data_IF_179392776334
#
_entry.id   IF_179392776334
#
_cell.length_a   1.000
_cell.length_b   1.000
_cell.length_c   1.000
_cell.angle_alpha   90.00
_cell.angle_beta   90.00
_cell.angle_gamma   90.00
#
_symmetry.space_group_name_H-M   'P 1'
#
loop_
_entity.id
_entity.type
_entity.pdbx_description
1 polymer ?
#
# COMPACT_ATOMS: atom_id res chain seq x y z
N UNK A 1 5.06 27.12 -16.28
CA UNK A 1 4.02 27.15 -16.53
C UNK A 1 2.97 27.61 -17.57
N UNK A 2 2.57 26.72 -18.52
CA UNK A 2 1.98 27.66 -19.85
C UNK A 2 1.14 28.56 -19.17
N UNK A 3 1.06 29.74 -19.81
CA UNK A 3 0.40 30.79 -19.79
C UNK A 3 -1.18 30.52 -19.49
N UNK A 4 -1.78 29.45 -20.35
CA UNK A 4 -3.31 28.99 -20.08
C UNK A 4 -3.66 28.64 -19.21
N UNK A 5 -2.38 28.10 -18.23
CA UNK A 5 -2.58 26.87 -17.51
C UNK A 5 -2.62 27.89 -15.94
N UNK A 6 -1.84 28.74 -15.86
CA UNK A 6 -2.60 29.88 -14.62
C UNK A 6 -1.39 29.31 -13.25
N UNK A 7 -1.60 30.07 -12.10
CA UNK A 7 -0.85 29.89 -11.20
C UNK A 7 -1.22 28.66 -10.73
N UNK A 8 -0.50 27.94 -10.14
CA UNK A 8 -1.10 26.56 -8.99
C UNK A 8 -0.54 26.66 -7.53
N UNK A 9 -0.86 27.00 -6.26
CA UNK A 9 -1.22 26.79 -5.42
C UNK A 9 -1.45 25.65 -4.13
N UNK A 10 -0.81 24.86 -4.31
CA UNK A 10 -0.94 23.92 -3.53
C UNK A 10 0.45 22.93 -3.62
N UNK A 11 0.67 22.09 -2.64
CA UNK A 11 1.67 20.91 -2.38
C UNK A 11 1.79 20.05 -3.45
N UNK A 12 2.93 20.13 -3.92
CA UNK A 12 3.16 18.93 -5.15
C UNK A 12 3.28 17.65 -4.51
N UNK A 13 2.34 17.06 -4.63
CA UNK A 13 2.40 15.32 -4.09
C UNK A 13 2.12 14.54 -5.71
N UNK A 14 2.97 13.33 -5.73
CA UNK A 14 3.04 12.21 -6.91
C UNK A 14 1.21 12.43 -7.46
N UNK A 15 0.47 12.67 -6.64
CA UNK A 15 -0.98 12.50 -7.24
C UNK A 15 -1.79 13.93 -7.36
N UNK A 16 -1.63 15.07 -6.75
CA UNK A 16 -1.71 16.57 -7.44
C UNK A 16 -1.03 16.52 -8.76
N UNK A 17 0.21 16.35 -8.61
CA UNK A 17 0.58 16.39 -10.31
C UNK A 17 0.62 16.06 -11.21
N UNK A 18 -0.41 14.73 -10.83
CA UNK A 18 -0.98 13.48 -12.11
C UNK A 18 -2.12 15.05 -12.49
N UNK A 19 -2.75 15.44 -11.54
CA UNK A 19 -3.66 15.61 -12.01
C UNK A 19 -3.96 17.08 -12.49
N UNK A 20 -2.66 17.77 -11.85
CA UNK A 20 -2.70 19.23 -12.93
C UNK A 20 -2.24 18.57 -14.31
N UNK A 21 -1.68 17.75 -14.44
CA UNK A 21 -0.99 17.28 -15.72
C UNK A 21 -2.16 17.42 -16.60
N UNK A 22 -2.56 16.16 -16.12
CA UNK A 22 -4.46 15.98 -16.56
C UNK A 22 -5.05 17.37 -17.20
N UNK A 23 -4.96 18.50 -15.88
CA UNK A 23 -5.48 19.54 -16.74
C UNK A 23 -5.27 20.49 -17.12
N UNK A 24 -3.78 21.02 -17.15
CA UNK A 24 -2.68 21.21 -18.57
C UNK A 24 -3.55 20.88 -19.80
N UNK A 25 -3.30 19.37 -19.55
CA UNK A 25 -3.24 18.41 -21.27
C UNK A 25 -5.06 18.69 -21.62
N UNK A 26 -5.91 19.03 -21.10
CA UNK A 26 -7.24 19.36 -21.52
C UNK A 26 -7.42 20.96 -21.90
N UNK A 27 -6.37 21.68 -21.14
CA UNK A 27 -6.57 23.61 -21.84
C UNK A 27 -5.39 23.52 -22.23
N UNK A 28 -4.50 22.57 -22.77
CA UNK A 28 -3.09 23.27 -23.86
C UNK A 28 -3.56 21.92 -25.21
N UNK A 29 -2.33 21.78 -25.25
CA UNK A 29 -2.06 20.57 -26.75
C UNK A 29 -1.05 20.09 -26.09
N UNK A 30 -1.08 18.61 -27.16
CA UNK A 30 -0.18 17.51 -26.26
C UNK A 30 1.85 18.07 -26.32
N UNK A 31 1.85 18.84 -27.81
CA UNK A 31 3.10 19.47 -27.58
C UNK A 31 3.66 19.95 -26.70
N UNK A 32 2.82 21.15 -25.79
CA UNK A 32 2.47 21.88 -25.10
C UNK A 32 2.70 21.43 -23.26
N UNK A 33 2.28 20.31 -23.69
CA UNK A 33 2.46 19.63 -21.95
C UNK A 33 3.64 19.11 -22.04
N UNK A 34 4.01 17.94 -23.03
CA UNK A 34 5.36 17.52 -23.30
C UNK A 34 6.37 18.58 -22.73
N UNK A 35 6.74 19.67 -23.39
CA UNK A 35 7.24 20.47 -22.86
C UNK A 35 7.59 21.15 -21.30
N UNK A 36 6.64 20.97 -21.06
CA UNK A 36 5.99 21.06 -19.94
C UNK A 36 6.72 20.17 -18.60
N UNK A 37 6.17 19.17 -19.20
CA UNK A 37 6.90 17.37 -18.43
C UNK A 37 8.11 18.05 -18.18
N UNK A 38 8.82 17.96 -19.39
CA UNK A 38 10.40 18.52 -19.40
C UNK A 38 10.81 19.45 -18.48
N UNK A 39 9.80 20.52 -18.27
CA UNK A 39 10.44 21.25 -17.62
C UNK A 39 10.21 21.08 -16.10
N UNK A 40 9.08 20.35 -15.63
CA UNK A 40 9.11 20.02 -14.74
C UNK A 40 9.95 19.13 -13.82
N UNK A 41 10.59 17.83 -14.64
CA UNK A 41 11.53 17.48 -14.45
C UNK A 41 12.75 18.00 -14.53
N UNK A 42 12.86 18.58 -15.19
CA UNK A 42 14.11 19.47 -14.84
C UNK A 42 14.58 20.38 -13.57
N UNK A 43 13.61 20.74 -13.24
CA UNK A 43 12.89 21.36 -11.97
C UNK A 43 13.39 20.59 -11.00
N UNK A 44 13.00 19.40 -10.84
CA UNK A 44 12.70 18.55 -9.72
C UNK A 44 14.09 18.01 -9.67
N UNK A 45 14.71 17.57 -10.65
CA UNK A 45 16.00 17.32 -10.36
C UNK A 45 16.88 18.18 -10.19
N UNK A 46 16.88 19.47 -10.02
CA UNK A 46 17.59 20.60 -9.78
C UNK A 46 17.58 21.10 -8.37
N UNK A 47 16.15 20.86 -8.21
CA UNK A 47 15.85 21.88 -6.49
C UNK A 47 15.61 20.32 -6.02
N UNK A 48 15.72 18.47 -6.33
CA UNK A 48 16.04 17.38 -5.27
C UNK A 48 17.58 17.75 -5.34
N UNK A 49 18.55 17.74 -6.05
CA UNK A 49 19.65 17.92 -5.96
C UNK A 49 20.34 19.27 -4.54
N UNK A 50 20.08 20.12 -5.09
CA UNK A 50 20.19 21.51 -4.20
C UNK A 50 19.38 20.70 -2.59
N UNK A 51 18.30 20.81 -2.46
CA UNK A 51 17.49 19.77 -1.03
C UNK A 51 18.22 18.69 -0.11
N UNK A 52 19.52 18.05 -0.66
CA UNK A 52 20.15 17.45 -0.49
C UNK A 52 19.42 16.33 0.55
N UNK A 53 18.57 15.86 0.51
CA UNK A 53 17.82 14.96 1.14
C UNK A 53 18.51 13.30 1.20
N UNK A 54 19.01 13.19 2.00
CA UNK A 54 19.64 11.77 2.59
C UNK A 54 18.65 10.86 3.31
N UNK A 55 18.77 9.62 2.81
CA UNK A 55 18.23 8.62 3.94
C UNK A 55 19.24 8.29 5.13
N UNK A 56 18.90 8.43 6.17
CA UNK A 56 19.36 8.14 7.82
C UNK A 56 18.94 7.12 8.23
N UNK A 57 19.45 5.81 9.06
CA UNK A 57 19.09 5.07 9.93
C UNK A 57 18.73 5.97 11.07
N UNK A 58 19.30 7.35 11.79
CA UNK A 58 19.04 8.01 12.67
C UNK A 58 17.28 8.75 12.10
N UNK A 59 17.06 8.66 11.67
CA UNK A 59 15.83 9.45 10.55
C UNK A 59 14.41 8.45 11.18
N UNK A 60 14.97 7.54 11.03
CA UNK A 60 14.24 6.05 11.68
C UNK A 60 13.53 5.98 12.88
N UNK A 61 12.64 6.53 13.62
CA UNK A 61 12.32 6.77 14.71
C UNK A 61 11.82 5.66 15.47
N UNK A 62 11.84 4.69 16.52
CA UNK A 62 11.42 3.60 17.39
C UNK A 62 10.66 4.43 18.16
N UNK A 63 9.29 4.00 18.63
CA UNK A 63 8.73 5.04 19.80
C UNK A 63 9.29 3.60 21.08
N UNK A 64 9.30 4.98 22.05
CA UNK A 64 9.59 3.99 23.63
C UNK A 64 8.91 2.95 23.78
N UNK A 65 7.39 3.51 23.41
CA UNK A 65 6.13 3.05 24.13
C UNK A 65 6.19 1.84 23.42
N UNK A 66 6.69 1.42 22.34
CA UNK A 66 6.61 -0.45 21.85
C UNK A 66 6.88 -1.34 22.82
N UNK A 67 7.82 -1.31 23.68
CA UNK A 67 7.98 -2.28 24.68
C UNK A 67 6.58 -2.71 25.56
N UNK A 68 6.50 -1.20 25.79
CA UNK A 68 5.34 -0.97 27.04
C UNK A 68 3.79 -2.07 26.09
N UNK A 69 3.92 -1.58 24.73
CA UNK A 69 2.94 -2.05 24.26
C UNK A 69 2.71 -3.49 24.16
N UNK A 70 3.97 -4.27 23.66
CA UNK A 70 4.41 -5.13 23.38
C UNK A 70 4.07 -5.90 24.64
N UNK A 71 4.55 -5.87 25.74
CA UNK A 71 4.49 -6.00 27.43
C UNK A 71 2.80 -6.32 27.29
N UNK A 72 1.68 -4.89 27.48
CA UNK A 72 0.66 -5.31 27.73
C UNK A 72 0.08 -6.57 27.04
N UNK A 73 0.19 -6.48 25.71
CA UNK A 73 -0.69 -7.60 24.47
C UNK A 73 0.03 -9.01 25.14
N UNK A 74 1.42 -9.31 25.79
CA UNK A 74 1.55 -10.38 26.30
C UNK A 74 0.56 -10.71 27.22
N UNK A 75 0.76 -9.77 28.43
CA UNK A 75 -0.17 -10.29 29.30
C UNK A 75 -1.72 -10.39 29.24
N UNK A 76 -2.33 -10.01 27.88
CA UNK A 76 -3.39 -10.15 27.69
C UNK A 76 -3.57 -11.85 26.98
N UNK A 77 -2.49 -12.13 26.08
CA UNK A 77 -2.38 -13.03 25.67
C UNK A 77 -2.60 -14.37 26.74
N UNK A 78 -1.11 -13.53 27.56
CA UNK A 78 -1.51 -14.83 28.87
C UNK A 78 -2.55 -14.82 29.36
N UNK A 79 -3.40 -13.63 29.55
CA UNK A 79 -4.64 -14.22 30.38
C UNK A 79 -5.88 -14.98 29.48
N UNK A 80 -5.74 -14.74 27.91
CA UNK A 80 -6.42 -15.45 27.09
C UNK A 80 -6.09 -17.19 27.52
N UNK A 81 -4.35 -17.45 27.53
CA UNK A 81 -3.92 -18.93 27.72
C UNK A 81 -4.65 -19.21 29.13
N UNK A 82 -4.62 -18.35 30.02
CA UNK A 82 -5.57 -19.00 31.19
C UNK A 82 -6.72 -19.58 31.45
N UNK A 83 -7.77 -19.16 30.29
CA UNK A 83 -8.87 -18.70 30.64
C UNK A 83 -9.19 -20.36 29.36
N UNK A 84 -8.42 -20.24 28.54
CA UNK A 84 -8.48 -21.90 27.51
C UNK A 84 -7.46 -22.37 28.50
N UNK A 85 -6.88 -22.53 29.27
CA UNK A 85 -6.73 -23.89 30.86
C UNK A 85 -7.70 -24.21 31.39
N UNK A 86 -8.34 -22.83 31.92
CA UNK A 86 -9.72 -23.67 32.60
C UNK A 86 -10.72 -23.84 32.09
N UNK A 87 -10.34 -23.81 30.58
CA UNK A 87 -11.33 -24.61 30.24
C UNK A 87 -12.95 -23.57 29.83
N UNK A 88 -12.49 -22.08 29.65
CA UNK A 88 -13.84 -21.26 29.46
C UNK A 88 -13.79 -20.85 28.27
N UNK A 89 -13.12 -21.37 27.08
CA UNK A 89 -12.89 -21.00 25.94
C UNK A 89 -12.54 -21.97 24.86
N UNK A 90 -12.88 -22.15 23.82
CA UNK A 90 -12.49 -23.24 22.89
C UNK A 90 -10.99 -23.04 22.09
N UNK A 91 -10.24 -23.51 21.44
CA UNK A 91 -8.77 -23.80 21.11
C UNK A 91 -9.16 -22.49 19.47
N UNK A 92 -10.18 -22.55 18.96
CA UNK A 92 -10.76 -21.66 18.01
C UNK A 92 -10.73 -19.85 18.25
N UNK A 93 -11.76 -20.00 19.68
CA UNK A 93 -11.67 -18.29 20.20
C UNK A 93 -10.42 -18.13 20.93
N UNK A 94 -9.92 -19.15 21.38
CA UNK A 94 -8.39 -18.51 21.79
C UNK A 94 -7.23 -17.95 20.69
N UNK A 95 -7.48 -18.82 19.64
CA UNK A 95 -6.53 -18.72 18.34
C UNK A 95 -6.98 -17.37 17.93
N UNK A 96 -8.72 -16.91 17.85
CA UNK A 96 -8.77 -15.46 16.74
C UNK A 96 -8.08 -14.35 17.89
N UNK A 97 -8.66 -14.78 19.15
CA UNK A 97 -8.30 -13.43 19.96
C UNK A 97 -7.26 -13.18 20.40
N UNK A 98 -6.03 -14.16 20.34
CA UNK A 98 -4.47 -13.62 20.07
C UNK A 98 -4.25 -13.30 18.91
N UNK A 99 -4.81 -13.59 17.91
CA UNK A 99 -4.52 -12.36 16.30
C UNK A 99 -5.49 -11.49 16.51
N UNK A 100 -6.43 -11.34 16.83
CA UNK A 100 -7.03 -9.80 17.59
C UNK A 100 -6.07 -9.03 17.90
N UNK A 101 -5.76 -9.19 19.37
CA UNK A 101 -4.76 -8.84 20.35
C UNK A 101 -3.57 -7.96 18.90
N UNK A 102 -2.87 -8.93 18.62
CA UNK A 102 -1.53 -8.66 17.55
C UNK A 102 -2.01 -7.95 16.48
N UNK A 103 -2.99 -8.07 16.20
CA UNK A 103 -3.28 -7.12 14.88
C UNK A 103 -3.77 -5.73 15.49
N UNK A 104 -4.18 -5.72 16.34
CA UNK A 104 -4.61 -4.55 17.01
C UNK A 104 -3.23 -3.53 17.52
N UNK A 105 -2.44 -4.09 18.43
CA UNK A 105 -1.19 -3.71 18.94
C UNK A 105 -0.10 -3.33 17.64
N UNK A 106 0.25 -3.69 16.48
CA UNK A 106 0.53 -3.38 15.33
C UNK A 106 0.23 -2.12 14.52
N UNK A 107 -1.32 -2.17 14.50
CA UNK A 107 -2.14 -1.32 14.19
C UNK A 107 -1.66 0.31 14.63
N UNK A 108 -2.14 0.18 16.06
CA UNK A 108 -1.84 1.39 17.17
C UNK A 108 0.02 1.53 17.12
N UNK A 109 0.53 0.35 16.94
CA UNK A 109 2.07 0.67 17.05
C UNK A 109 2.41 1.48 15.94
N UNK A 110 2.05 1.01 14.58
CA UNK A 110 1.74 1.49 13.29
C UNK A 110 1.40 3.27 13.30
N UNK A 111 0.51 3.48 13.82
CA UNK A 111 0.17 5.19 13.86
C UNK A 111 0.85 5.67 14.82
N UNK A 112 1.35 4.99 16.08
CA UNK A 112 2.13 6.33 16.95
C UNK A 112 3.50 6.06 15.65
N UNK A 113 4.22 5.42 15.82
CA UNK A 113 5.27 5.45 14.33
C UNK A 113 5.50 6.57 13.37
N UNK A 114 4.01 6.64 12.80
CA UNK A 114 3.59 7.42 11.92
C UNK A 114 3.54 8.85 12.45
N UNK A 115 3.00 8.90 13.16
CA UNK A 115 2.87 10.12 14.07
C UNK A 115 4.25 10.96 14.75
N UNK A 116 5.21 10.33 14.99
CA UNK A 116 6.69 10.70 15.32
C UNK A 116 7.07 11.20 14.41
N UNK A 117 7.36 10.48 13.15
CA UNK A 117 7.48 10.27 11.97
C UNK A 117 7.39 12.01 11.27
N UNK A 118 6.47 11.77 10.81
CA UNK A 118 5.29 13.16 11.00
C UNK A 118 6.18 14.28 11.21
N UNK A 119 5.93 14.26 12.97
CA UNK A 119 5.95 15.42 13.91
C UNK A 119 7.80 16.05 13.69
N UNK A 120 8.73 14.69 13.07
CA UNK A 120 9.84 14.85 13.29
C UNK A 120 10.57 15.44 12.68
N UNK A 121 11.63 16.63 12.97
CA UNK A 121 12.47 17.56 12.24
C UNK A 121 10.97 18.43 11.75
N UNK A 122 10.48 18.76 12.75
CA UNK A 122 8.66 20.16 12.18
C UNK A 122 8.29 19.44 10.59
N UNK A 123 8.45 17.96 10.35
CA UNK A 123 7.56 17.74 8.83
C UNK A 123 8.88 17.42 7.76
N UNK A 124 9.55 17.89 8.45
CA UNK A 124 11.33 17.89 7.34
C UNK A 124 12.03 16.88 7.48
N UNK A 125 11.09 15.07 7.97
CA UNK A 125 12.18 14.29 8.27
C UNK A 125 11.92 13.67 6.66
N UNK A 126 13.12 13.41 6.39
CA UNK A 126 13.69 12.90 5.01
C UNK A 126 12.86 11.26 4.71
N UNK A 127 12.58 10.81 5.35
CA UNK A 127 11.54 9.45 5.46
C UNK A 127 10.01 9.59 5.48
N UNK A 128 9.49 10.82 5.90
CA UNK A 128 8.12 11.36 5.95
C UNK A 128 8.07 11.89 4.64
N UNK A 129 8.92 13.13 4.31
CA UNK A 129 8.24 13.78 2.56
C UNK A 129 8.32 12.38 1.37
N UNK A 130 9.75 11.13 1.78
CA UNK A 130 9.30 10.78 0.65
C UNK A 130 8.15 9.83 0.67
N UNK A 131 7.84 9.69 1.84
CA UNK A 131 6.22 8.91 2.00
C UNK A 131 5.14 9.74 1.40
N UNK A 132 4.88 11.02 2.11
CA UNK A 132 3.83 11.88 1.54
C UNK A 132 4.22 12.40 0.33
N UNK A 133 5.08 12.72 -0.09
CA UNK A 133 5.04 13.21 -1.34
C UNK A 133 4.37 11.91 -2.38
N UNK A 134 4.65 10.77 -1.97
CA UNK A 134 4.01 9.76 -2.50
C UNK A 134 5.16 9.28 -3.65
N UNK A 135 6.70 9.67 -3.53
CA UNK A 135 7.70 9.31 -4.29
C UNK A 135 8.19 8.00 -4.72
N UNK A 136 8.73 7.77 -2.97
CA UNK A 136 8.60 6.28 -2.59
C UNK A 136 8.39 5.90 -1.23
N UNK A 137 8.15 4.67 -1.48
CA UNK A 137 7.62 3.94 0.13
C UNK A 137 6.71 4.01 0.34
N UNK A 138 5.95 2.90 1.10
CA UNK A 138 4.30 2.69 1.66
C UNK A 138 4.53 2.44 3.09
N UNK A 139 3.62 3.04 3.79
CA UNK A 139 3.17 3.30 5.19
C UNK A 139 3.53 1.81 5.60
N UNK A 140 3.07 0.88 4.44
CA UNK A 140 3.27 -0.77 5.25
C UNK A 140 5.19 -1.04 5.30
N UNK A 141 5.91 -0.42 4.26
CA UNK A 141 7.80 -0.63 4.48
C UNK A 141 8.05 0.10 5.60
N UNK A 142 7.25 1.24 5.51
CA UNK A 142 8.13 2.16 7.26
C UNK A 142 7.51 1.33 8.56
N UNK A 143 6.32 0.68 8.07
CA UNK A 143 6.02 0.34 9.43
C UNK A 143 7.20 -1.03 9.80
N UNK A 144 7.36 -1.85 8.62
CA UNK A 144 8.28 -2.80 8.84
C UNK A 144 9.45 -2.58 9.35
N UNK A 145 9.96 -0.85 9.26
CA UNK A 145 11.31 -0.66 9.16
C UNK A 145 11.60 -0.51 11.25
N UNK A 146 9.95 0.84 11.89
CA UNK A 146 9.76 1.39 12.92
C UNK A 146 9.47 0.39 13.76
N UNK A 147 7.95 0.07 13.68
CA UNK A 147 7.15 -0.57 14.12
C UNK A 147 7.64 -2.15 14.40
N UNK A 148 6.49 -2.81 14.32
CA UNK A 148 6.58 -4.63 14.42
C UNK A 148 6.53 -4.67 13.10
N UNK A 149 7.21 -6.12 12.41
CA UNK A 149 6.54 -6.97 11.66
C UNK A 149 4.98 -7.36 11.72
N UNK A 150 5.02 -7.74 12.60
CA UNK A 150 3.55 -8.34 13.24
C UNK A 150 3.75 -10.01 12.29
N UNK A 151 2.00 -10.44 13.04
CA UNK A 151 1.97 -11.95 12.36
C UNK A 151 1.97 -12.13 10.73
N UNK A 152 2.51 -13.29 10.72
CA UNK A 152 3.13 -13.84 9.50
C UNK A 152 1.98 -14.99 8.96
N UNK A 153 1.79 -14.85 7.96
CA UNK A 153 1.10 -16.28 7.01
C UNK A 153 1.66 -17.61 7.20
N UNK A 154 1.13 -18.96 7.60
CA UNK A 154 1.64 -20.14 7.55
C UNK A 154 1.93 -20.33 6.35
N UNK A 155 3.23 -21.18 5.47
CA UNK A 155 2.88 -21.55 4.02
C UNK A 155 1.96 -22.97 4.17
N UNK A 156 0.99 -22.70 3.13
CA UNK A 156 0.44 -23.98 3.01
C UNK A 156 0.70 -25.24 2.37
N UNK A 157 0.44 -26.61 2.97
CA UNK A 157 0.09 -27.40 1.77
C UNK A 157 -0.98 -27.81 1.34
N UNK A 158 -1.20 -27.78 0.13
CA UNK A 158 -2.12 -27.74 -0.99
C UNK A 158 -3.92 -28.44 -0.42
N UNK A 159 -3.64 -29.34 0.55
CA UNK A 159 -4.68 -29.80 0.92
C UNK A 159 -5.89 -29.22 2.70
N UNK A 160 -4.81 -28.13 3.32
CA UNK A 160 -5.27 -27.72 4.33
C UNK A 160 -6.38 -26.42 4.16
N UNK A 161 -7.60 -26.32 4.20
CA UNK A 161 -8.48 -25.09 4.44
C UNK A 161 -8.22 -24.18 5.11
N UNK A 162 -8.28 -22.93 4.64
CA UNK A 162 -8.02 -21.45 5.42
C UNK A 162 -6.75 -20.75 5.04
N UNK A 163 -6.20 -19.53 5.33
CA UNK A 163 -4.89 -19.16 5.50
C UNK A 163 -4.54 -19.20 6.98
N UNK A 164 -4.10 -20.10 7.77
CA UNK A 164 -3.49 -19.80 8.79
C UNK A 164 -2.64 -19.00 9.27
N UNK A 165 -2.78 -18.13 10.04
CA UNK A 165 -1.67 -17.14 10.73
C UNK A 165 -0.75 -17.63 11.76
N UNK A 166 0.47 -17.74 11.66
CA UNK A 166 1.50 -18.32 12.99
C UNK A 166 0.96 -16.77 13.99
N UNK A 167 0.69 -17.59 14.96
CA UNK A 167 0.28 -16.85 16.53
C UNK A 167 1.32 -16.14 17.12
N UNK A 168 2.53 -16.59 17.01
CA UNK A 168 3.82 -15.87 17.41
C UNK A 168 4.44 -14.67 16.24
N UNK A 169 3.97 -13.74 16.77
CA UNK A 169 4.16 -12.16 16.07
C UNK A 169 5.81 -11.78 15.88
N UNK A 170 6.58 -11.49 14.79
CA UNK A 170 7.50 -11.06 14.62
C UNK A 170 7.68 -9.39 15.40
N UNK A 171 8.11 -9.59 16.68
CA UNK A 171 8.11 -8.11 17.58
C UNK A 171 9.19 -7.28 16.98
N UNK A 172 10.38 -7.80 16.52
CA UNK A 172 11.60 -7.05 15.96
C UNK A 172 11.03 -6.16 14.24
N UNK A 173 11.97 -5.47 14.65
CA UNK A 173 11.75 -4.34 13.42
C UNK A 173 13.34 -4.29 12.29
N UNK A 174 13.65 -4.26 11.43
CA UNK A 174 14.44 -4.32 10.55
C UNK A 174 15.92 -3.28 11.03
N UNK A 175 15.20 -2.27 11.76
CA UNK A 175 16.40 -1.40 12.35
C UNK A 175 16.89 -1.99 13.49
N UNK A 176 16.20 -2.66 14.15
CA UNK A 176 16.02 -3.77 15.77
C UNK A 176 17.30 -5.02 15.46
N UNK A 177 17.20 -5.18 13.86
CA UNK A 177 17.39 -6.53 13.55
C UNK A 177 16.55 -7.78 14.10
N UNK A 178 16.23 -8.87 13.14
CA UNK A 178 15.77 -10.59 13.40
C UNK A 178 16.17 -11.66 14.26
N UNK A 179 16.06 -11.81 14.66
CA UNK A 179 16.37 -13.47 15.50
C UNK A 179 16.29 -14.40 14.51
N UNK A 180 17.34 -15.07 14.69
CA UNK A 180 17.00 -16.31 13.51
C UNK A 180 15.91 -17.31 13.12
N UNK A 181 14.93 -16.92 14.61
CA UNK A 181 13.88 -17.64 13.91
C UNK A 181 12.80 -16.99 13.30
N UNK A 182 12.55 -15.71 13.92
CA UNK A 182 11.99 -14.91 13.06
C UNK A 182 12.24 -14.63 11.89
N UNK A 183 13.11 -14.54 11.44
CA UNK A 183 13.78 -14.74 9.90
C UNK A 183 13.42 -15.47 9.34
N UNK A 184 13.50 -16.70 9.82
CA UNK A 184 13.51 -18.13 9.45
C UNK A 184 12.18 -18.01 9.10
N UNK A 185 10.69 -17.59 10.26
CA UNK A 185 9.60 -17.28 9.66
C UNK A 185 8.49 -16.91 8.31
N UNK A 186 9.83 -15.51 8.45
CA UNK A 186 9.54 -14.44 7.56
C UNK A 186 9.92 -14.86 5.79
N UNK A 187 10.98 -16.24 5.72
CA UNK A 187 11.44 -16.60 4.81
C UNK A 187 9.94 -17.18 3.69
N UNK A 188 9.57 -17.77 4.31
CA UNK A 188 8.18 -18.83 3.93
C UNK A 188 7.25 -17.88 2.87
N UNK A 189 7.04 -16.39 3.81
CA UNK A 189 6.24 -15.83 2.81
C UNK A 189 6.79 -15.21 2.17
N UNK A 190 7.65 -14.76 2.03
CA UNK A 190 8.51 -14.08 0.77
C UNK A 190 8.70 -14.80 -0.66
N UNK A 191 9.57 -16.24 0.39
CA UNK A 191 9.44 -17.10 -1.06
C UNK A 191 7.87 -17.46 -1.85
N UNK A 192 7.42 -17.66 -1.16
CA UNK A 192 5.78 -17.86 -1.56
C UNK A 192 5.12 -16.71 -2.45
N UNK A 193 5.60 -15.55 -2.01
CA UNK A 193 5.27 -14.25 -3.40
C UNK A 193 5.91 -14.58 -4.24
N UNK A 194 7.01 -14.40 -4.13
CA UNK A 194 8.38 -14.46 -5.04
C UNK A 194 7.56 -15.46 -6.45
N UNK A 195 7.60 -16.70 -5.83
CA UNK A 195 7.18 -18.14 -6.35
C UNK A 195 5.62 -17.57 -7.21
N UNK A 196 4.53 -17.46 -6.41
CA UNK A 196 3.36 -16.58 -6.83
C UNK A 196 3.31 -15.82 -8.14
N UNK A 197 3.88 -14.59 -7.80
CA UNK A 197 4.77 -13.57 -8.96
C UNK A 197 5.04 -13.61 -10.12
N UNK A 198 5.99 -15.02 -9.92
CA UNK A 198 6.15 -15.69 -11.01
C UNK A 198 5.00 -16.54 -11.86
N UNK A 199 4.64 -17.34 -11.33
CA UNK A 199 3.60 -18.54 -11.75
C UNK A 199 2.38 -17.41 -12.23
N UNK A 200 2.14 -16.17 -11.82
CA UNK A 200 1.00 -15.64 -12.47
C UNK A 200 1.43 -14.83 -13.60
N UNK A 201 2.85 -14.60 -14.10
CA UNK A 201 3.20 -13.94 -14.67
C UNK A 201 3.44 -14.78 -16.80
N UNK A 202 2.75 -15.68 -16.06
CA UNK A 202 2.62 -16.86 -17.51
C UNK A 202 0.75 -16.49 -17.65
N UNK A 203 -0.28 -17.19 -16.59
CA UNK A 203 -1.56 -16.76 -16.86
C UNK A 203 -1.92 -15.09 -17.51
N UNK A 204 -1.02 -14.13 -16.84
CA UNK A 204 -1.44 -12.54 -17.09
C UNK A 204 -0.92 -12.92 -18.97
N UNK A 205 0.07 -12.96 -19.10
CA UNK A 205 0.51 -13.23 -20.76
C UNK A 205 -0.71 -14.27 -21.49
N UNK A 206 -1.06 -15.49 -21.04
CA UNK A 206 -2.46 -16.24 -21.85
C UNK A 206 -3.23 -15.44 -21.66
N UNK A 207 -3.83 -14.95 -20.40
CA UNK A 207 -4.93 -14.21 -20.92
C UNK A 207 -4.96 -13.22 -21.80
N UNK A 208 -4.06 -12.31 -22.24
CA UNK A 208 -4.32 -11.15 -22.86
C UNK A 208 -3.96 -11.98 -24.37
N UNK A 209 -3.30 -12.63 -24.50
CA UNK A 209 -3.38 -13.48 -25.63
C UNK A 209 -4.78 -14.16 -26.06
N UNK A 210 -5.47 -14.83 -25.22
CA UNK A 210 -6.99 -15.20 -25.60
C UNK A 210 -7.73 -13.89 -25.49
N UNK A 211 -7.50 -12.65 -25.29
CA UNK A 211 -8.29 -11.76 -25.24
C UNK A 211 -7.81 -11.00 -26.80
N UNK A 212 -7.02 -11.28 -27.06
CA UNK A 212 -6.11 -10.28 -28.36
C UNK A 212 -7.16 -11.17 -29.40
N UNK A 213 -6.60 -12.86 -29.34
CA UNK A 213 -7.17 -14.05 -30.53
C UNK A 213 -8.86 -13.72 -30.72
N UNK A 214 -10.02 -13.27 -29.59
CA UNK A 214 -11.12 -13.17 -29.70
C UNK A 214 -11.45 -11.75 -30.41
N UNK A 215 -10.30 -10.88 -30.39
CA UNK A 215 -10.73 -9.27 -30.43
C UNK A 215 -10.30 -8.71 -31.72
N UNK A 216 -9.53 -9.58 -32.39
CA UNK A 216 -7.87 -9.14 -33.66
C UNK A 216 -9.10 -8.41 -34.03
N UNK A 217 -9.77 -9.29 -35.01
CA UNK A 217 -10.91 -8.77 -36.37
C UNK A 217 -11.73 -7.68 -35.75
N UNK A 218 -12.13 -7.28 -34.77
CA UNK A 218 -12.80 -6.09 -34.15
C UNK A 218 -12.15 -4.68 -34.64
N UNK A 219 -12.58 -4.42 -35.96
CA UNK A 219 -12.22 -3.04 -36.30
C UNK A 219 -13.24 -2.09 -36.71
N UNK A 220 -13.04 -0.46 -36.48
CA UNK A 220 -14.18 0.39 -36.93
C UNK A 220 -13.72 1.22 -38.41
N UNK A 221 -14.68 0.65 -38.42
CA UNK A 221 -14.89 0.35 -40.36
C UNK A 221 -15.99 1.82 -40.70
N UNK A 222 -16.34 2.16 -40.34
CA UNK A 222 -17.61 3.34 -40.05
C UNK A 222 -17.57 4.26 -38.83
N UNK A 223 -18.16 5.39 -39.19
CA UNK A 223 -17.90 6.50 -38.24
C UNK A 223 -19.54 6.67 -37.50
N UNK A 224 -21.02 6.25 -38.10
CA UNK A 224 -22.05 6.07 -37.32
C UNK A 224 -22.83 5.16 -37.83
N UNK A 225 -23.11 3.86 -37.36
CA UNK A 225 -23.85 2.88 -37.80
C UNK A 225 -25.55 3.11 -37.37
N UNK A 226 -26.05 4.34 -36.86
CA UNK A 226 -27.14 5.02 -37.11
C UNK A 226 -28.16 3.91 -35.97
N UNK A 227 -27.76 3.14 -34.93
CA UNK A 227 -28.67 2.46 -34.06
C UNK A 227 -28.52 3.20 -33.15
N UNK A 228 -30.40 3.38 -32.72
CA UNK A 228 -30.61 3.80 -31.09
C UNK A 228 -30.64 2.74 -30.12
N UNK A 229 -29.83 1.82 -30.40
CA UNK A 229 -29.59 0.85 -29.21
C UNK A 229 -28.52 0.97 -28.23
N UNK A 230 -28.95 1.37 -27.12
CA UNK A 230 -27.72 1.45 -26.28
C UNK A 230 -27.97 0.38 -25.26
N UNK A 231 -27.11 0.73 -23.79
CA UNK A 231 -26.93 0.31 -23.10
C UNK A 231 -27.77 1.62 -21.73
N UNK A 232 -28.63 0.68 -20.72
CA UNK A 232 -29.22 1.76 -19.89
C UNK A 232 -27.51 1.71 -19.07
N UNK A 233 -26.94 2.64 -18.75
CA UNK A 233 -25.78 2.55 -17.21
C UNK A 233 -26.31 3.85 -16.42
N UNK A 234 -26.00 3.06 -15.58
CA UNK A 234 -26.64 4.11 -14.12
C UNK A 234 -25.41 3.91 -12.86
N UNK A 235 -25.14 4.72 -11.83
CA UNK A 235 -24.19 4.88 -10.72
C UNK A 235 -24.21 3.19 -10.24
N UNK A 236 -22.77 2.69 -10.32
CA UNK A 236 -22.69 1.66 -9.45
C UNK A 236 -22.17 1.62 -8.38
N UNK A 237 -23.32 0.71 -7.39
CA UNK A 237 -23.64 0.64 -6.26
C UNK A 237 -23.90 -0.53 -5.95
N UNK A 238 -22.46 -0.35 -4.89
CA UNK A 238 -22.79 -1.83 -3.71
C UNK A 238 -22.99 -1.40 -2.48
N UNK A 239 -24.42 -2.39 -2.27
CA UNK A 239 -25.43 -2.18 -1.31
C UNK A 239 -25.78 0.10 -1.32
N UNK A 240 -25.47 0.52 -0.16
CA UNK A 240 -25.64 1.83 -0.44
C UNK A 240 -24.59 2.52 -0.91
N UNK A 241 -23.46 1.86 -1.08
CA UNK A 241 -22.12 2.79 -1.21
C UNK A 241 -21.73 2.95 -3.03
N UNK A 242 -21.91 4.19 -3.49
CA UNK A 242 -21.76 4.64 -4.59
C UNK A 242 -20.36 4.01 -4.87
N UNK A 243 -19.96 2.79 -5.58
CA UNK A 243 -18.57 2.64 -5.92
C UNK A 243 -17.93 3.40 -7.25
N UNK A 244 -18.53 3.84 -8.13
CA UNK A 244 -18.33 4.86 -9.05
C UNK A 244 -20.11 5.03 -9.45
N UNK A 245 -19.51 6.76 -9.85
CA UNK A 245 -20.35 7.63 -10.28
C UNK A 245 -20.59 7.31 -11.58
N UNK A 246 -21.63 8.38 -11.65
CA UNK A 246 -22.57 8.32 -13.52
C UNK A 246 -21.29 9.06 -14.46
N UNK A 247 -20.65 9.81 -13.60
CA UNK A 247 -19.84 10.84 -14.92
C UNK A 247 -18.87 9.99 -14.96
N UNK A 248 -18.23 8.98 -14.38
CA UNK A 248 -16.79 8.38 -14.42
C UNK A 248 -17.20 6.94 -15.71
N UNK A 249 -18.52 6.70 -15.31
CA UNK A 249 -19.04 5.38 -16.62
C UNK A 249 -19.90 5.75 -17.63
N UNK A 250 -19.60 7.73 -18.17
CA UNK A 250 -19.94 8.11 -19.15
C UNK A 250 -18.90 8.62 -20.03
#
# INVERSE_FOLDING_TARGET
>A
MPERAGFINEVLTKKSLKDIIGDILKITSVPETAEFLDEIKTLGYKFAFQGGLSFSLGDIIIPNEKFEMINTANNQVDVIRSNYNMGLITNNERYNQVIDIWTSTNAELTELSMKRIREGQQGFNSVYMMLDSGARGSKEQIRQLTGMRGLMAKPKKSTAGGGEIIENPILSNFKEGLSILEYFISTHGARKGLADTALKTADAGYLTRRLVDVSQDVIITEEDCGTLRGISVSALKKNEEVVEKLGDRM
#
